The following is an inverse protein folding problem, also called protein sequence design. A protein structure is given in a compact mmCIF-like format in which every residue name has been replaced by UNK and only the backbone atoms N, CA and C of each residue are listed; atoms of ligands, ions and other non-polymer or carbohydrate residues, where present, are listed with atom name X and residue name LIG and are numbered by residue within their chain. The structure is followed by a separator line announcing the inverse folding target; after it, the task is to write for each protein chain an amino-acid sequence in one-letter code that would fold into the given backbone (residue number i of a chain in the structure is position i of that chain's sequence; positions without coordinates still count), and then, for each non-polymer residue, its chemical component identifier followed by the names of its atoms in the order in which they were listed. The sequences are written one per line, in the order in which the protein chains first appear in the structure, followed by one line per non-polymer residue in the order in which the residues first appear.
data_IF_572410813141
#
_entry.id   IF_572410813141
#
_cell.length_a   1.000
_cell.length_b   1.000
_cell.length_c   1.000
_cell.angle_alpha   90.00
_cell.angle_beta   90.00
_cell.angle_gamma   90.00
#
_symmetry.space_group_name_H-M   'P 1'
#
loop_
_entity.id
_entity.type
_entity.pdbx_description
1 polymer ?
#
# COMPACT_ATOMS: atom_id res chain seq x y z
N UNK A 1 8.93 -19.61 -4.24
CA UNK A 1 8.19 -20.31 -5.84
C UNK A 1 6.73 -20.31 -4.96
N UNK A 2 6.06 -19.06 -6.01
CA UNK A 2 4.75 -18.71 -5.93
C UNK A 2 3.57 -19.92 -4.84
N UNK A 3 3.04 -19.94 -4.65
CA UNK A 3 2.01 -20.78 -4.40
C UNK A 3 0.57 -20.28 -4.93
N UNK A 4 -0.17 -20.86 -5.59
CA UNK A 4 -1.59 -20.49 -6.10
C UNK A 4 -2.59 -20.89 -5.27
N UNK A 5 -3.56 -20.20 -4.92
CA UNK A 5 -4.73 -20.81 -4.50
C UNK A 5 -5.77 -21.83 -5.22
N UNK A 6 -6.14 -23.12 -4.83
CA UNK A 6 -7.05 -23.70 -5.32
C UNK A 6 -8.43 -23.88 -5.50
N UNK A 7 -8.80 -22.61 -4.63
CA UNK A 7 -9.97 -21.92 -4.68
C UNK A 7 -10.56 -21.54 -5.28
N UNK A 8 -11.82 -21.56 -6.14
CA UNK A 8 -12.58 -21.12 -7.48
C UNK A 8 -13.15 -19.83 -6.61
N UNK A 9 -13.09 -18.60 -7.01
CA UNK A 9 -13.90 -17.59 -6.54
C UNK A 9 -14.09 -16.12 -7.15
N UNK A 10 -14.81 -15.45 -7.29
CA UNK A 10 -14.79 -14.32 -7.39
C UNK A 10 -14.35 -13.09 -7.04
N UNK A 11 -13.11 -12.64 -8.11
CA UNK A 11 -12.30 -11.52 -7.73
C UNK A 11 -12.14 -10.43 -8.08
N UNK A 12 -11.87 -9.53 -7.89
CA UNK A 12 -12.14 -7.82 -8.39
C UNK A 12 -10.29 -7.03 -7.74
N UNK A 13 -9.38 -6.65 -8.72
CA UNK A 13 -8.59 -5.78 -8.25
C UNK A 13 -8.57 -4.68 -9.23
N UNK A 14 -8.49 -3.65 -8.10
CA UNK A 14 -8.46 -2.30 -8.30
C UNK A 14 -7.45 -1.37 -7.98
N UNK A 15 -6.65 -0.34 -8.15
CA UNK A 15 -5.78 0.34 -8.71
C UNK A 15 -6.03 1.85 -7.62
N UNK A 16 -6.55 1.71 -6.31
CA UNK A 16 -7.10 3.18 -5.93
C UNK A 16 -5.93 3.45 -4.75
N UNK A 17 -6.30 4.74 -4.30
CA UNK A 17 -5.96 5.28 -3.16
C UNK A 17 -6.74 4.49 -1.76
N UNK A 18 -6.29 4.25 -1.13
CA UNK A 18 -6.86 3.49 0.10
C UNK A 18 -9.00 3.76 1.00
N UNK A 19 -8.82 5.53 1.23
CA UNK A 19 -9.29 6.14 1.91
C UNK A 19 -10.66 6.47 0.59
N UNK A 20 -10.25 6.40 -0.71
CA UNK A 20 -11.25 6.46 -1.23
C UNK A 20 -11.57 4.73 -1.95
N UNK A 21 -11.36 4.14 -1.84
CA UNK A 21 -12.02 2.91 -1.75
C UNK A 21 -12.59 2.62 -0.82
N UNK A 22 -12.12 2.33 0.58
CA UNK A 22 -13.01 2.91 1.47
C UNK A 22 -14.48 2.90 1.33
N UNK A 23 -14.45 4.67 0.90
CA UNK A 23 -15.57 5.15 1.05
C UNK A 23 -16.59 4.08 0.14
N UNK A 24 -16.60 3.21 -0.98
CA UNK A 24 -16.90 3.19 -2.12
C UNK A 24 -17.31 1.77 -1.93
N UNK A 25 -16.33 0.75 -0.20
CA UNK A 25 -16.74 -0.57 -0.70
C UNK A 25 -17.78 -0.99 -0.21
N UNK A 26 -18.47 -1.96 -0.56
CA UNK A 26 -19.86 -2.57 0.52
C UNK A 26 -18.94 -2.87 1.65
N UNK A 27 -19.98 -3.58 2.53
CA UNK A 27 -19.97 -4.05 3.52
C UNK A 27 -19.18 -5.71 3.54
N UNK A 28 -18.09 -5.86 3.95
CA UNK A 28 -17.48 -7.33 4.10
C UNK A 28 -17.38 -7.81 5.12
N UNK A 29 -17.39 -9.03 4.95
CA UNK A 29 -17.08 -10.08 6.71
C UNK A 29 -15.61 -9.56 7.10
N UNK A 30 -14.58 -9.87 5.94
CA UNK A 30 -13.13 -9.49 6.68
C UNK A 30 -12.36 -8.40 6.14
N UNK A 31 -11.88 -7.12 6.70
CA UNK A 31 -10.78 -6.16 6.04
C UNK A 31 -9.23 -6.65 6.39
N UNK A 32 -8.68 -6.83 5.32
CA UNK A 32 -6.96 -7.34 5.80
C UNK A 32 -6.55 -5.97 5.08
N UNK A 33 -5.70 -5.02 6.29
CA UNK A 33 -4.79 -4.38 6.10
C UNK A 33 -3.45 -4.77 6.15
N UNK A 34 -2.57 -4.28 5.38
CA UNK A 34 -0.91 -4.36 5.36
C UNK A 34 -0.37 -2.64 4.67
N UNK A 35 -0.62 -2.16 5.41
CA UNK A 35 -0.13 -0.43 4.87
C UNK A 35 1.30 -0.31 5.08
N UNK A 36 1.91 0.17 4.44
CA UNK A 36 3.76 0.66 4.37
C UNK A 36 3.56 1.68 6.30
N UNK A 37 4.66 0.81 6.67
CA UNK A 37 4.48 1.14 7.98
C UNK A 37 5.53 1.89 8.09
N UNK A 38 6.80 1.81 7.76
CA UNK A 38 8.14 2.15 7.93
C UNK A 38 8.58 3.49 6.79
N UNK A 39 10.06 3.89 6.99
CA UNK A 39 9.99 5.22 5.80
C UNK A 39 10.49 4.51 4.59
N UNK A 40 10.81 3.05 4.37
CA UNK A 40 11.35 2.88 3.23
C UNK A 40 9.74 2.10 2.22
N UNK A 41 9.37 3.25 1.71
CA UNK A 41 8.08 2.94 1.19
C UNK A 41 8.64 2.13 -0.31
N UNK A 42 7.47 1.50 -0.59
CA UNK A 42 7.79 0.40 -1.92
C UNK A 42 8.18 0.71 -2.96
N UNK A 43 7.20 2.16 -3.32
CA UNK A 43 8.26 2.68 -4.48
C UNK A 43 10.10 2.53 -4.30
N UNK A 44 10.53 2.90 -3.42
CA UNK A 44 11.85 3.12 -3.57
C UNK A 44 12.74 1.81 -3.48
N UNK A 45 12.16 0.39 -2.80
CA UNK A 45 12.55 -0.67 -2.49
C UNK A 45 12.36 -1.35 -3.69
N UNK A 46 10.96 -1.13 -4.80
CA UNK A 46 10.55 -1.82 -6.01
C UNK A 46 10.78 -0.93 -6.95
N UNK A 47 11.46 0.01 -6.90
CA UNK A 47 11.11 1.13 -8.31
C UNK A 47 11.92 0.29 -9.52
N UNK A 48 13.13 -0.35 -9.39
CA UNK A 48 13.38 -1.41 -10.50
C UNK A 48 12.40 -2.49 -11.40
N UNK A 49 11.15 -2.64 -10.53
CA UNK A 49 10.37 -3.67 -10.70
C UNK A 49 9.51 -2.92 -11.32
N UNK A 50 9.14 -1.53 -10.93
CA UNK A 50 8.28 -0.92 -11.65
C UNK A 50 8.72 -0.53 -13.04
N UNK A 51 9.87 0.21 -13.12
CA UNK A 51 10.30 0.79 -14.65
C UNK A 51 10.29 -0.38 -15.36
N UNK A 52 10.63 -1.94 -15.06
CA UNK A 52 10.45 -2.76 -16.15
C UNK A 52 8.94 -3.26 -16.60
N UNK A 53 8.11 -3.00 -15.18
CA UNK A 53 6.93 -3.47 -15.51
C UNK A 53 5.88 -2.26 -15.82
N UNK A 54 6.29 -1.22 -16.05
CA UNK A 54 5.54 0.41 -16.77
C UNK A 54 6.44 0.01 -18.11
N UNK A 55 7.49 0.02 -18.35
CA UNK A 55 8.35 0.05 -19.53
C UNK A 55 8.84 1.62 -20.08
N UNK A 56 9.04 2.01 -18.98
CA UNK A 56 9.48 3.41 -18.54
C UNK A 56 11.00 3.60 -18.27
N UNK A 57 11.62 4.43 -18.95
CA UNK A 57 12.50 4.98 -18.52
C UNK A 57 12.45 6.34 -17.55
N UNK A 58 13.30 6.15 -15.90
CA UNK A 58 12.95 7.61 -15.46
C UNK A 58 13.80 8.64 -16.19
N UNK A 59 12.62 9.66 -15.66
CA UNK A 59 13.90 11.20 -16.16
C UNK A 59 14.71 11.68 -15.52
N UNK A 60 14.42 11.72 -13.66
CA UNK A 60 15.85 11.95 -13.07
C UNK A 60 15.82 10.63 -11.86
N UNK A 61 17.13 10.56 -11.82
CA UNK A 61 17.73 9.26 -10.93
C UNK A 61 18.63 10.14 -9.61
N UNK A 62 18.27 10.23 -8.63
CA UNK A 62 19.21 10.65 -6.97
C UNK A 62 20.50 9.85 -7.45
N UNK A 63 21.81 10.54 -7.72
CA UNK A 63 23.71 10.61 -7.56
C UNK A 63 23.74 9.61 -6.97
N UNK A 64 23.26 9.79 -5.36
CA UNK A 64 24.00 8.94 -4.38
C UNK A 64 23.01 8.01 -4.48
N UNK A 65 21.33 7.76 -4.24
CA UNK A 65 20.68 6.32 -4.28
C UNK A 65 20.24 5.63 -5.38
N UNK A 66 20.62 5.90 -6.48
CA UNK A 66 20.19 5.92 -8.08
C UNK A 66 18.70 5.71 -7.63
N UNK A 67 17.89 6.08 -6.89
CA UNK A 67 16.55 5.87 -6.99
C UNK A 67 16.07 7.19 -7.60
N UNK A 68 15.05 7.33 -8.64
CA UNK A 68 14.18 8.18 -9.27
C UNK A 68 13.76 9.00 -8.18
N UNK A 69 13.78 10.67 -8.56
CA UNK A 69 13.56 11.40 -7.55
C UNK A 69 11.84 11.43 -7.17
N UNK A 70 10.88 11.20 -8.58
CA UNK A 70 9.67 11.02 -8.31
C UNK A 70 9.44 9.48 -8.54
N UNK A 71 9.11 9.36 -7.19
CA UNK A 71 8.14 8.02 -6.80
C UNK A 71 7.03 8.04 -5.78
N UNK A 72 6.09 7.21 -6.16
CA UNK A 72 4.87 6.75 -5.38
C UNK A 72 5.02 7.06 -3.85
N UNK A 73 4.74 8.37 -2.55
CA UNK A 73 4.76 8.35 -1.42
C UNK A 73 3.40 8.19 -0.81
N UNK A 74 3.29 7.24 0.15
CA UNK A 74 1.99 6.80 0.35
C UNK A 74 2.09 7.86 1.94
N UNK A 75 0.90 7.93 2.36
CA UNK A 75 0.61 9.17 3.33
C UNK A 75 0.91 8.27 4.93
N UNK A 76 1.01 7.04 4.60
CA UNK A 76 1.53 6.24 5.41
C UNK A 76 2.58 6.10 6.43
N UNK A 77 3.85 6.36 4.70
CA UNK A 77 5.10 6.33 5.12
C UNK A 77 6.00 7.92 5.60
N UNK A 78 4.65 9.03 6.10
CA UNK A 78 5.23 9.96 6.77
C UNK A 78 4.64 10.42 8.21
N UNK A 79 5.28 10.09 9.32
CA UNK A 79 5.03 9.60 10.47
C UNK A 79 4.39 10.39 11.06
N UNK A 80 4.50 11.89 11.03
CA UNK A 80 3.63 12.97 11.60
C UNK A 80 1.86 12.73 11.01
N UNK A 81 1.64 11.67 10.18
CA UNK A 81 0.65 11.58 9.46
C UNK A 81 0.13 10.41 9.67
N UNK A 82 0.61 9.24 9.41
CA UNK A 82 0.64 7.97 9.53
C UNK A 82 -0.66 7.54 10.12
N UNK A 83 -0.40 7.74 11.46
CA UNK A 83 -1.28 6.81 12.32
C UNK A 83 -2.79 7.50 12.37
N UNK A 84 -3.12 8.84 12.42
CA UNK A 84 -4.01 9.27 11.55
C UNK A 84 -5.12 8.97 10.53
N UNK A 85 -4.16 9.47 9.84
CA UNK A 85 -4.97 8.74 8.74
C UNK A 85 -4.98 7.05 8.72
N UNK A 86 -4.02 6.22 9.39
CA UNK A 86 -4.37 4.85 9.66
C UNK A 86 -5.75 4.91 9.63
N UNK A 87 -6.34 5.59 11.35
CA UNK A 87 -7.26 5.37 12.28
C UNK A 87 -8.51 5.84 11.49
N UNK A 88 -9.01 6.64 10.38
CA UNK A 88 -9.41 7.42 9.85
C UNK A 88 -9.76 6.29 8.81
N UNK A 89 -9.11 5.74 8.08
CA UNK A 89 -9.04 4.47 7.18
C UNK A 89 -9.81 3.14 8.42
N UNK A 90 -9.19 2.78 9.11
CA UNK A 90 -10.12 2.11 9.72
C UNK A 90 -11.56 1.85 10.27
N UNK A 91 -11.80 3.27 10.40
CA UNK A 91 -13.10 3.77 10.80
C UNK A 91 -14.24 3.84 9.51
N UNK A 92 -13.81 4.11 8.18
CA UNK A 92 -14.15 4.22 7.33
C UNK A 92 -14.69 2.92 6.50
N UNK A 93 -13.90 1.88 6.78
CA UNK A 93 -14.79 0.30 6.30
C UNK A 93 -15.60 -0.03 7.19
N UNK A 94 -16.72 -0.81 6.25
CA UNK A 94 -17.73 -1.38 6.76
C UNK A 94 -17.78 -2.82 6.87
N UNK A 95 -16.69 -3.03 7.92
CA UNK A 95 -15.97 -4.81 7.71
C UNK A 95 -16.36 -5.54 9.59
N UNK A 96 -16.75 -6.63 9.13
CA UNK A 96 -17.21 -7.36 10.57
C UNK A 96 -16.33 -7.83 11.51
N UNK A 97 -15.15 -7.75 10.66
CA UNK A 97 -13.58 -7.87 11.35
C UNK A 97 -12.62 -7.25 10.94
N UNK A 98 -11.78 -6.56 10.98
CA UNK A 98 -10.21 -5.87 10.66
C UNK A 98 -8.94 -6.98 11.36
N UNK A 99 -8.39 -7.28 9.95
CA UNK A 99 -7.20 -8.18 10.25
C UNK A 99 -5.95 -7.33 10.16
N UNK A 100 -5.12 -6.83 10.65
CA UNK A 100 -4.15 -5.81 10.54
C UNK A 100 -2.59 -6.65 10.55
N UNK A 101 -2.22 -6.09 9.68
CA UNK A 101 -0.35 -6.93 9.80
C UNK A 101 0.44 -5.39 9.82
N UNK A 102 1.17 -5.70 10.58
CA UNK A 102 2.15 -4.38 10.63
C UNK A 102 3.15 -4.94 11.95
N UNK A 103 4.12 -4.56 12.30
CA UNK A 103 5.52 -4.55 12.73
C UNK A 103 5.42 -3.63 14.19
N UNK A 104 5.72 -3.52 15.50
CA UNK A 104 6.18 -2.29 16.51
C UNK A 104 7.13 -1.31 16.39
N UNK A 105 7.94 -1.56 15.24
CA UNK A 105 8.76 -0.63 14.49
C UNK A 105 8.57 0.37 13.77
N UNK A 106 7.04 0.61 13.42
CA UNK A 106 6.73 1.13 12.35
C UNK A 106 5.58 2.36 12.85
N UNK A 107 5.42 3.23 12.13
CA UNK A 107 4.66 4.64 12.28
C UNK A 107 3.29 4.59 12.86
N UNK A 108 2.80 3.22 12.86
CA UNK A 108 1.38 3.62 13.09
C UNK A 108 1.34 2.82 14.23
#
# INVERSE_FOLDING_TARGET
MPVFSNFSCDFAVTQKDAADFAKHCERVDIAYFDPPYNEHPYGSNYFMLDLIAQYKKPKDISEVSEIPKEWNKSVYNKKAKAKESFFELLASFKAKYLLISFNNEGYI
#
